data_IF_435032579326
#
_entry.id   IF_435032579326
#
_cell.length_a   1.000
_cell.length_b   1.000
_cell.length_c   1.000
_cell.angle_alpha   90.00
_cell.angle_beta   90.00
_cell.angle_gamma   90.00
#
_symmetry.space_group_name_H-M   'P 1'
#
loop_
_entity.id
_entity.type
_entity.pdbx_description
1 polymer ?
#
# COMPACT_ATOMS: atom_id res chain seq x y z
N UNK A 1 3.13 -2.86 5.48
CA UNK A 1 3.82 -1.64 5.75
C UNK A 1 3.55 -0.71 5.86
N UNK A 2 2.74 -0.30 7.21
CA UNK A 2 1.24 0.64 7.00
C UNK A 2 1.90 2.37 7.42
N UNK A 3 3.48 1.85 7.26
CA UNK A 3 4.00 3.73 8.30
C UNK A 3 5.70 3.52 7.61
N UNK A 4 6.39 4.23 7.80
CA UNK A 4 7.32 4.94 7.43
C UNK A 4 8.42 5.10 8.33
N UNK A 5 7.89 5.33 9.82
CA UNK A 5 8.59 5.15 10.99
C UNK A 5 7.96 4.05 11.93
N UNK A 6 9.37 3.48 12.95
CA UNK A 6 8.59 2.71 13.84
C UNK A 6 7.54 3.00 14.85
N UNK A 7 7.19 4.16 14.95
CA UNK A 7 6.37 4.79 15.73
C UNK A 7 4.84 4.27 15.19
N UNK A 8 5.21 5.05 14.12
CA UNK A 8 3.55 4.87 13.38
C UNK A 8 3.36 3.24 13.10
N UNK A 9 4.34 2.59 12.79
CA UNK A 9 3.89 0.92 12.49
C UNK A 9 3.36 0.25 13.92
N UNK A 10 4.18 0.64 14.59
CA UNK A 10 3.69 0.29 15.97
C UNK A 10 2.36 0.36 16.37
N UNK A 11 2.11 1.80 15.88
CA UNK A 11 0.80 2.67 16.69
C UNK A 11 -0.28 1.80 15.31
N UNK A 12 -0.24 1.84 14.02
CA UNK A 12 -0.77 0.80 12.60
C UNK A 12 -1.07 -0.89 13.38
N UNK A 13 0.19 -1.25 13.77
CA UNK A 13 0.00 -2.63 13.46
C UNK A 13 -0.27 -3.59 14.99
N UNK A 14 0.06 -2.50 16.20
CA UNK A 14 -0.08 -3.48 17.35
C UNK A 14 1.17 -4.14 17.71
N UNK A 15 2.51 -3.90 17.50
CA UNK A 15 3.33 -4.76 17.42
C UNK A 15 4.99 -3.74 16.70
N UNK A 16 5.52 -3.65 17.48
CA UNK A 16 7.09 -3.54 17.66
C UNK A 16 8.09 -4.81 16.55
N UNK A 17 7.67 -4.48 15.48
CA UNK A 17 8.00 -5.39 14.43
C UNK A 17 8.78 -4.41 12.83
N UNK A 18 8.90 -3.23 13.22
CA UNK A 18 9.87 -2.31 12.03
C UNK A 18 11.21 -2.72 11.76
N UNK A 19 11.49 -2.62 12.39
CA UNK A 19 13.32 -2.71 12.26
C UNK A 19 13.59 -4.32 11.85
N UNK A 20 13.09 -5.29 12.44
CA UNK A 20 12.89 -6.50 11.86
C UNK A 20 12.42 -6.91 10.40
N UNK A 21 11.09 -6.22 10.17
CA UNK A 21 10.66 -6.37 8.91
C UNK A 21 11.56 -6.01 7.84
N UNK A 22 12.51 -4.63 7.61
CA UNK A 22 13.03 -3.90 6.97
C UNK A 22 14.71 -5.06 7.22
N UNK A 23 14.88 -5.37 7.60
CA UNK A 23 16.01 -6.26 8.00
C UNK A 23 16.05 -7.55 6.96
N UNK A 24 14.64 -8.77 7.25
CA UNK A 24 14.38 -9.81 6.62
C UNK A 24 13.97 -9.14 4.99
N UNK A 25 13.69 -8.44 4.88
CA UNK A 25 13.67 -7.81 3.02
C UNK A 25 15.09 -7.01 2.49
N UNK A 26 15.71 -6.65 3.69
CA UNK A 26 17.25 -6.83 2.64
C UNK A 26 18.06 -8.03 2.65
N UNK A 27 17.71 -8.58 3.68
CA UNK A 27 18.33 -10.12 3.58
C UNK A 27 17.84 -10.95 2.18
N UNK A 28 16.22 -10.59 1.99
CA UNK A 28 15.97 -11.63 0.97
C UNK A 28 15.89 -11.00 -0.37
N UNK A 29 16.31 -9.59 -0.34
CA UNK A 29 16.99 -8.99 -1.96
C UNK A 29 18.50 -9.57 -1.96
N UNK A 30 18.91 -9.53 -0.91
CA UNK A 30 20.51 -9.94 -1.22
C UNK A 30 19.89 -11.28 -1.51
N UNK A 31 19.54 -12.21 -1.20
CA UNK A 31 19.76 -13.29 -1.70
C UNK A 31 19.35 -13.58 -2.81
N UNK A 32 18.30 -12.60 -3.20
CA UNK A 32 17.83 -12.78 -4.79
C UNK A 32 18.82 -12.68 -5.71
N UNK A 33 19.98 -11.23 -5.21
CA UNK A 33 21.04 -11.29 -5.73
C UNK A 33 22.35 -12.02 -6.38
N UNK A 34 22.15 -12.64 -4.63
CA UNK A 34 23.27 -13.69 -5.29
C UNK A 34 22.97 -14.98 -6.23
N UNK A 35 21.86 -15.43 -6.12
CA UNK A 35 21.45 -16.26 -6.51
C UNK A 35 21.14 -15.86 -8.12
N UNK A 36 21.10 -14.70 -8.42
CA UNK A 36 20.75 -13.94 -10.20
C UNK A 36 19.02 -14.32 -10.24
N UNK A 37 18.44 -14.12 -9.58
CA UNK A 37 16.99 -14.50 -9.20
C UNK A 37 16.09 -12.97 -9.07
N UNK A 38 15.12 -13.18 -9.89
CA UNK A 38 14.14 -11.95 -10.32
C UNK A 38 12.69 -12.49 -9.75
N UNK A 39 12.62 -13.42 -8.77
CA UNK A 39 11.35 -13.93 -8.57
C UNK A 39 11.93 -14.31 -7.17
N UNK A 40 10.65 -14.75 -6.25
CA UNK A 40 9.54 -14.34 -6.38
C UNK A 40 9.88 -12.55 -6.17
N UNK A 41 8.71 -11.99 -6.93
CA UNK A 41 8.45 -10.33 -6.52
C UNK A 41 8.28 -9.95 -5.13
N UNK A 42 9.04 -8.92 -4.79
CA UNK A 42 8.58 -8.47 -3.24
C UNK A 42 8.12 -6.38 -3.55
N UNK A 43 7.11 -7.17 -2.66
CA UNK A 43 6.10 -5.61 -2.79
C UNK A 43 5.37 -5.27 -1.54
N UNK A 44 5.27 -4.40 -1.09
CA UNK A 44 5.01 -2.86 0.11
C UNK A 44 3.29 -2.75 -0.58
N UNK A 45 2.78 -3.08 0.92
CA UNK A 45 1.35 -3.08 0.92
C UNK A 45 1.33 -2.19 1.57
N UNK A 46 0.41 -1.13 1.60
CA UNK A 46 0.22 0.31 2.65
C UNK A 46 -1.48 0.47 2.67
N UNK A 47 -2.21 0.04 3.68
CA UNK A 47 -3.16 0.14 4.20
C UNK A 47 -3.66 1.89 4.51
N UNK A 48 -3.85 2.38 3.50
CA UNK A 48 -4.22 4.10 3.45
C UNK A 48 -4.92 4.64 4.69
N UNK A 49 -4.84 5.36 5.13
CA UNK A 49 -5.83 6.20 6.47
C UNK A 49 -5.31 7.05 6.72
N UNK A 50 -6.11 8.21 6.97
CA UNK A 50 -6.43 9.35 7.66
C UNK A 50 -4.79 9.86 8.54
N UNK A 51 -4.87 8.65 9.44
CA UNK A 51 -3.88 8.69 10.60
C UNK A 51 -2.43 8.56 10.12
N UNK A 52 -1.91 8.08 9.06
CA UNK A 52 -0.72 7.39 8.58
C UNK A 52 -0.31 7.90 6.98
N UNK A 53 -1.13 7.88 6.23
CA UNK A 53 -0.71 8.97 5.14
C UNK A 53 0.01 9.70 4.22
N UNK A 54 0.72 10.57 5.69
CA UNK A 54 1.76 11.58 5.43
C UNK A 54 2.82 10.74 5.86
N UNK A 55 2.92 9.54 5.67
CA UNK A 55 4.23 8.99 5.65
C UNK A 55 4.57 7.99 4.87
N UNK A 56 3.44 7.93 3.95
CA UNK A 56 3.27 7.38 2.61
C UNK A 56 4.33 8.05 1.50
N UNK A 57 5.13 8.96 1.23
CA UNK A 57 6.43 9.73 0.91
C UNK A 57 7.57 9.28 0.97
N UNK A 58 7.74 8.47 3.08
CA UNK A 58 8.68 7.88 3.62
C UNK A 58 8.66 6.33 3.23
N UNK A 59 7.91 6.21 3.08
CA UNK A 59 8.06 4.30 2.58
C UNK A 59 8.36 4.38 1.55
N UNK A 60 8.40 5.46 0.66
CA UNK A 60 8.69 5.35 -0.99
C UNK A 60 10.21 5.15 -0.80
N UNK A 61 10.57 5.95 -0.08
CA UNK A 61 12.05 6.53 0.28
C UNK A 61 12.64 5.40 0.61
N UNK A 62 12.07 4.54 1.50
CA UNK A 62 12.11 2.89 2.31
C UNK A 62 12.72 1.87 1.27
N UNK A 63 11.30 2.12 0.50
CA UNK A 63 11.55 1.01 -0.61
C UNK A 63 12.53 1.03 -1.45
N UNK A 64 13.20 1.81 -1.93
CA UNK A 64 14.04 2.46 -3.07
C UNK A 64 15.22 2.26 -2.51
N UNK A 65 15.35 2.84 -1.00
CA UNK A 65 16.65 2.65 -0.28
C UNK A 65 16.91 0.77 -0.30
N UNK A 66 16.00 -0.04 -0.25
CA UNK A 66 15.80 -1.53 -0.06
C UNK A 66 16.13 -2.20 -1.00
N UNK A 67 15.96 -1.47 -1.91
CA UNK A 67 15.14 -1.81 -3.12
C UNK A 67 14.04 -2.78 -3.99
N UNK A 68 13.30 -2.50 -3.01
CA UNK A 68 11.76 -3.05 -3.49
C UNK A 68 11.37 -1.92 -4.80
N UNK A 69 10.76 -2.24 -5.80
CA UNK A 69 9.98 -1.97 -7.07
C UNK A 69 8.80 -2.02 -6.76
N UNK A 70 8.11 -2.52 -6.28
CA UNK A 70 6.55 -2.68 -6.10
C UNK A 70 5.44 -2.15 -5.09
N UNK A 71 4.73 -1.04 -4.72
CA UNK A 71 4.04 -0.71 -3.79
C UNK A 71 2.48 -1.01 -4.29
N UNK A 72 2.02 -1.14 -3.14
CA UNK A 72 0.31 -1.20 -3.28
C UNK A 72 -0.32 -0.47 -2.39
N UNK A 73 -1.04 0.31 -2.90
CA UNK A 73 -2.26 1.50 -1.75
C UNK A 73 -3.50 0.45 -1.88
N UNK A 74 -3.73 0.01 -0.30
CA UNK A 74 -5.17 -0.17 -0.06
C UNK A 74 -6.18 0.66 0.46
N UNK A 75 -7.25 0.60 0.19
CA UNK A 75 -7.95 1.56 0.77
C UNK A 75 -8.43 0.64 2.13
N UNK A 76 -8.47 1.68 3.15
CA UNK A 76 -9.16 1.00 4.68
C UNK A 76 -10.81 0.20 4.04
N UNK A 77 -10.95 -0.60 4.73
CA UNK A 77 -12.39 -0.94 4.51
C UNK A 77 -12.48 -1.22 6.62
N UNK A 78 -13.56 -0.70 6.54
CA UNK A 78 -13.37 -0.45 8.26
C UNK A 78 -15.29 -1.15 9.01
N UNK A 79 -15.07 -1.25 10.31
CA UNK A 79 -15.71 -1.83 10.73
C UNK A 79 -16.37 -1.27 12.49
N UNK A 80 -15.93 -0.06 13.02
CA UNK A 80 -15.68 1.05 13.78
C UNK A 80 -15.53 0.36 15.30
N UNK A 81 -14.36 -0.70 14.71
CA UNK A 81 -13.43 -0.81 15.91
C UNK A 81 -12.10 -0.71 15.24
N UNK A 82 -11.19 -0.07 16.65
CA UNK A 82 -9.83 0.69 16.86
C UNK A 82 -9.79 1.59 16.06
N UNK A 83 -8.46 1.24 15.09
CA UNK A 83 -8.14 2.23 13.70
C UNK A 83 -8.97 1.62 12.10
N UNK A 84 -9.63 0.94 12.18
CA UNK A 84 -10.59 0.45 11.29
C UNK A 84 -11.96 1.50 11.79
N UNK A 85 -12.06 2.44 11.70
CA UNK A 85 -13.00 3.53 12.09
C UNK A 85 -13.20 4.46 10.54
N UNK A 86 -14.78 4.41 10.35
CA UNK A 86 -14.91 5.38 9.59
C UNK A 86 -14.52 6.78 8.81
N UNK A 87 -14.18 7.30 10.05
CA UNK A 87 -13.27 8.89 10.14
C UNK A 87 -11.44 8.45 9.37
N UNK A 88 -10.98 7.24 9.14
CA UNK A 88 -10.00 7.28 9.00
C UNK A 88 -9.88 7.12 7.43
N UNK A 89 -11.45 6.86 6.58
CA UNK A 89 -11.21 5.81 5.17
C UNK A 89 -11.46 7.51 4.67
N UNK A 90 -10.36 6.71 3.71
CA UNK A 90 -10.04 8.09 3.01
C UNK A 90 -11.01 8.50 1.48
N UNK A 91 -11.69 6.80 1.28
CA UNK A 91 -12.85 6.82 0.10
C UNK A 91 -13.51 7.26 0.08
N UNK A 92 -13.99 8.76 -1.42
CA UNK A 92 -15.08 9.57 -1.14
C UNK A 92 -15.08 10.60 0.09
N UNK A 93 -13.76 10.54 0.82
CA UNK A 93 -13.54 11.32 1.86
C UNK A 93 -12.21 12.24 2.60
N UNK A 94 -11.92 12.31 1.11
CA UNK A 94 -10.23 12.80 1.05
C UNK A 94 -10.17 14.03 0.91
N UNK A 95 -8.91 14.91 1.53
CA UNK A 95 -9.21 16.57 1.43
C UNK A 95 -8.73 16.78 -0.05
N UNK A 96 -8.44 18.14 -0.43
CA UNK A 96 -7.47 18.44 -1.53
C UNK A 96 -5.99 17.97 -1.09
N UNK A 97 -5.28 18.29 0.16
CA UNK A 97 -3.95 17.64 0.45
C UNK A 97 -3.77 16.21 0.38
N UNK A 98 -4.53 15.47 0.94
CA UNK A 98 -4.16 14.32 0.95
C UNK A 98 -4.61 13.72 -0.37
N UNK A 99 -5.32 14.08 -1.36
CA UNK A 99 -4.88 13.85 -3.17
C UNK A 99 -3.84 14.48 -3.60
N UNK A 100 -3.52 15.51 -3.29
CA UNK A 100 -2.08 15.93 -3.72
C UNK A 100 -1.45 15.96 -3.38
N UNK A 101 -1.16 14.96 -2.18
CA UNK A 101 0.27 14.18 -1.79
C UNK A 101 0.16 12.68 -2.33
N UNK A 102 -0.26 12.13 -2.42
CA UNK A 102 -1.38 11.02 -3.55
C UNK A 102 -0.53 11.11 -4.67
N UNK A 103 -1.05 12.49 -5.22
CA UNK A 103 -0.45 12.46 -6.89
C UNK A 103 0.80 12.55 -6.99
N UNK A 104 1.82 13.33 -5.69
CA UNK A 104 2.81 13.91 -5.71
C UNK A 104 3.73 12.51 -5.38
N UNK A 105 3.27 11.27 -5.09
CA UNK A 105 3.83 10.34 -4.39
C UNK A 105 3.76 9.41 -5.79
N UNK A 106 2.72 9.29 -6.77
CA UNK A 106 2.99 8.55 -7.66
C UNK A 106 3.73 9.28 -8.82
N UNK A 107 3.54 10.35 -9.08
CA UNK A 107 4.66 11.32 -10.47
C UNK A 107 6.02 10.54 -9.92
N UNK A 108 6.43 10.66 -8.20
CA UNK A 108 7.65 10.34 -7.49
C UNK A 108 7.90 8.98 -8.05
N UNK A 109 6.84 8.22 -7.78
CA UNK A 109 7.37 6.43 -7.73
C UNK A 109 7.49 6.75 -9.56
N UNK A 110 6.89 7.08 -10.61
CA UNK A 110 6.77 6.82 -11.76
C UNK A 110 8.64 7.10 -12.09
N UNK A 111 9.04 8.46 -11.49
CA UNK A 111 10.20 9.15 -11.59
C UNK A 111 11.72 8.54 -11.34
N UNK A 112 10.93 7.38 -9.86
CA UNK A 112 12.29 6.75 -9.16
C UNK A 112 11.98 4.80 -9.77
N UNK A 113 11.10 4.71 -10.62
CA UNK A 113 10.51 3.35 -11.72
C UNK A 113 10.19 2.57 -10.56
N UNK A 114 8.85 3.15 -9.96
CA UNK A 114 8.36 1.65 -8.57
C UNK A 114 7.06 2.03 -9.16
N UNK A 115 6.86 1.02 -9.41
CA UNK A 115 5.05 0.76 -9.90
C UNK A 115 4.73 0.66 -8.39
N UNK A 116 3.82 1.85 -8.73
CA UNK A 116 2.84 2.58 -7.31
C UNK A 116 1.55 2.21 -8.48
N UNK A 117 0.58 1.04 -7.86
CA UNK A 117 -0.56 0.86 -7.85
C UNK A 117 -1.81 0.48 -6.96
N UNK A 118 -3.00 0.23 -6.57
CA UNK A 118 -3.81 0.00 -5.86
C UNK A 118 -4.35 -1.58 -6.08
N UNK A 119 -5.39 -1.46 -5.49
CA UNK A 119 -5.95 -2.79 -5.35
C UNK A 119 -7.28 -3.15 -6.68
N UNK A 120 -6.80 -4.14 -7.60
CA UNK A 120 -7.72 -4.18 -8.80
C UNK A 120 -6.50 -3.61 -10.22
N UNK A 121 -5.72 -2.64 -10.01
CA UNK A 121 -4.57 -2.71 -11.16
C UNK A 121 -4.96 -0.83 -11.32
N UNK A 122 -5.70 -0.47 -10.80
CA UNK A 122 -5.86 1.35 -10.29
C UNK A 122 -4.73 1.98 -10.12
N UNK A 123 -4.96 2.92 -10.62
CA UNK A 123 -3.78 3.89 -9.72
C UNK A 123 -4.09 4.08 -8.55
N UNK A 124 -3.49 4.69 -7.66
CA UNK A 124 -3.54 5.31 -6.55
C UNK A 124 -4.81 5.85 -5.81
N UNK A 125 -4.32 7.25 -6.48
CA UNK A 125 -5.77 8.12 -6.80
C UNK A 125 -7.08 8.16 -7.09
N UNK A 126 -7.11 7.18 -8.54
CA UNK A 126 -8.07 6.62 -9.26
C UNK A 126 -9.10 5.77 -8.04
N UNK A 127 -8.14 5.16 -6.88
CA UNK A 127 -8.63 4.36 -6.31
C UNK A 127 -9.70 5.03 -4.93
N UNK A 128 -8.77 6.36 -4.42
CA UNK A 128 -9.68 7.16 -3.49
C UNK A 128 -10.70 7.77 -4.08
N UNK A 129 -11.19 8.17 -5.14
CA UNK A 129 -11.66 9.34 -6.18
C UNK A 129 -12.77 8.37 -6.97
N UNK A 130 -12.90 7.45 -7.65
CA UNK A 130 -13.43 6.78 -8.08
C UNK A 130 -15.01 6.28 -7.42
N UNK A 131 -15.66 6.86 -8.13
CA UNK A 131 -17.36 6.19 -8.18
C UNK A 131 -18.31 5.46 -9.22
N UNK A 132 -18.60 4.39 -8.81
CA UNK A 132 -19.07 3.57 -9.94
C UNK A 132 -21.15 3.87 -9.42
N UNK A 133 -21.13 4.79 -8.63
CA UNK A 133 -22.70 4.78 -8.63
C UNK A 133 -23.58 3.94 -8.33
N UNK A 134 -25.11 3.55 -8.93
CA UNK A 134 -25.76 2.52 -7.92
C UNK A 134 -25.25 1.17 -8.64
N UNK A 135 -23.81 1.09 -9.01
CA UNK A 135 -22.75 -0.33 -9.15
C UNK A 135 -21.88 -0.38 -8.56
N UNK A 136 -21.79 -0.20 -7.73
CA UNK A 136 -20.35 0.02 -6.69
C UNK A 136 -19.49 -1.14 -7.04
N UNK A 137 -20.16 -2.41 -7.49
CA UNK A 137 -19.15 -3.82 -7.92
C UNK A 137 -18.82 -3.49 -9.29
N UNK A 138 -19.00 -2.31 -10.11
CA UNK A 138 -19.35 -2.87 -11.66
C UNK A 138 -17.61 -2.29 -11.74
N UNK A 139 -16.62 -1.53 -11.17
CA UNK A 139 -15.00 -1.23 -11.85
C UNK A 139 -14.30 -2.71 -11.09
N UNK A 140 -14.89 -3.38 -10.03
CA UNK A 140 -14.25 -4.83 -9.86
C UNK A 140 -14.14 -5.68 -10.69
N UNK A 141 -12.86 -6.21 -11.44
CA UNK A 141 -12.06 -6.96 -12.53
C UNK A 141 -12.25 -8.16 -11.81
N UNK A 142 -11.82 -8.07 -10.13
CA UNK A 142 -11.24 -9.47 -9.86
C UNK A 142 -11.98 -10.69 -10.04
N UNK A 143 -13.02 -10.95 -10.19
CA UNK A 143 -13.97 -12.20 -10.50
C UNK A 143 -13.99 -12.85 -11.84
N UNK A 144 -12.69 -11.48 -12.82
CA UNK A 144 -12.43 -11.83 -14.19
C UNK A 144 -10.69 -12.27 -14.06
N UNK A 145 -10.18 -11.79 -13.43
CA UNK A 145 -8.41 -11.63 -13.35
C UNK A 145 -7.94 -12.09 -11.93
N UNK A 146 -8.70 -12.80 -11.47
CA UNK A 146 -7.92 -13.22 -9.96
C UNK A 146 -8.76 -14.52 -9.62
N UNK A 147 -8.23 -15.72 -9.27
CA UNK A 147 -8.75 -16.90 -8.56
C UNK A 147 -7.64 -16.93 -7.64
N UNK A 148 -8.98 -16.92 -5.98
CA UNK A 148 -8.64 -17.08 -4.85
C UNK A 148 -9.03 -18.53 -4.59
N UNK A 149 -7.70 -19.23 -3.76
CA UNK A 149 -7.99 -20.15 -3.48
C UNK A 149 -7.13 -20.31 -2.27
N UNK A 150 -8.11 -20.66 -0.86
CA UNK A 150 -7.33 -20.74 0.42
C UNK A 150 -7.88 -22.34 1.11
N UNK A 151 -7.24 -23.07 1.74
CA UNK A 151 -7.14 -24.35 2.68
C UNK A 151 -7.95 -23.67 3.48
N UNK A 152 -7.68 -22.69 4.33
CA UNK A 152 -8.80 -22.84 5.24
C UNK A 152 -10.67 -22.96 5.24
N UNK A 153 -10.68 -23.95 5.47
CA UNK A 153 -11.88 -24.62 5.73
C UNK A 153 -12.21 -24.76 7.15
#
# INVERSE_FOLDING_TARGET
MDGATRETYATVRGVDAFDKIWRNIKAFILLQQEQDASKPAVSLWFTAMRENLHELPGLIDLANEHGVREIYLQRLVYFEEGLAHSKQALFRRSTSEELALLRQCEQRCQEEGITFRAAGSATPTESIVRDFGDRPWSGCQRPYTLTYITSSG
#
